data_IF_703833536806
#
_entry.id   IF_703833536806
#
_cell.length_a   1.000
_cell.length_b   1.000
_cell.length_c   1.000
_cell.angle_alpha   90.00
_cell.angle_beta   90.00
_cell.angle_gamma   90.00
#
_symmetry.space_group_name_H-M   'P 1'
#
loop_
_entity.id
_entity.type
_entity.pdbx_description
1 polymer ?
#
# COMPACT_ATOMS: atom_id res chain seq x y z
N UNK A 1 8.05 -3.33 -1.81
CA UNK A 1 7.28 -3.33 -2.98
C UNK A 1 8.01 -1.98 -3.45
N UNK A 2 7.89 -1.34 -4.43
CA UNK A 2 8.31 -0.36 -5.38
C UNK A 2 7.78 0.55 -5.35
N UNK A 3 7.25 1.58 -5.20
CA UNK A 3 5.94 2.87 -5.04
C UNK A 3 5.62 2.93 -6.89
N UNK A 4 6.16 2.19 -7.94
CA UNK A 4 5.81 1.58 -9.08
C UNK A 4 5.10 0.72 -9.16
N UNK A 5 4.90 -0.42 -7.94
CA UNK A 5 4.04 -1.47 -8.04
C UNK A 5 2.96 -0.86 -7.19
N UNK A 6 2.74 0.22 -6.24
CA UNK A 6 1.62 0.79 -5.76
C UNK A 6 0.82 1.56 -6.27
N UNK A 7 1.60 2.24 -7.49
CA UNK A 7 1.48 3.62 -8.24
C UNK A 7 0.18 2.48 -9.76
N UNK A 8 0.84 1.30 -10.21
CA UNK A 8 0.03 0.91 -10.45
C UNK A 8 -1.63 0.06 -10.24
N UNK A 9 -0.98 -0.34 -8.80
CA UNK A 9 -2.37 -0.51 -8.60
C UNK A 9 -3.53 -0.30 -8.23
N UNK A 10 -3.17 1.22 -7.79
CA UNK A 10 -3.76 2.20 -7.44
C UNK A 10 -4.55 3.08 -9.16
N UNK A 11 -3.69 3.21 -9.92
CA UNK A 11 -4.40 3.25 -11.28
C UNK A 11 -5.28 2.29 -11.66
N UNK A 12 -5.19 1.15 -11.82
CA UNK A 12 -5.43 0.06 -11.87
C UNK A 12 -7.00 -0.11 -11.45
N UNK A 13 -7.30 0.87 -9.96
CA UNK A 13 -8.44 0.57 -9.41
C UNK A 13 -9.77 1.31 -9.80
N UNK A 14 -10.37 1.18 -10.54
CA UNK A 14 -11.54 1.85 -11.37
C UNK A 14 -13.11 1.57 -10.28
N UNK A 15 -13.65 2.33 -10.12
CA UNK A 15 -14.67 2.60 -9.58
C UNK A 15 -15.86 2.48 -10.50
N UNK A 16 -16.35 1.31 -10.48
CA UNK A 16 -17.50 0.40 -11.47
C UNK A 16 -18.48 0.09 -10.74
N UNK A 17 -19.64 0.65 -11.02
CA UNK A 17 -20.99 -0.08 -10.85
C UNK A 17 -20.94 -1.29 -11.09
N UNK A 18 -21.33 -2.81 -10.64
CA UNK A 18 -21.20 -4.09 -10.75
C UNK A 18 -22.38 -4.46 -11.94
N UNK A 19 -22.34 -4.86 -13.17
CA UNK A 19 -23.09 -5.40 -14.00
C UNK A 19 -23.59 -6.32 -13.33
N UNK A 20 -23.15 -7.17 -12.52
CA UNK A 20 -23.68 -8.81 -12.41
C UNK A 20 -22.67 -9.27 -10.63
N UNK A 21 -23.32 -9.90 -10.41
CA UNK A 21 -22.60 -10.73 -9.31
C UNK A 21 -21.22 -11.29 -9.47
N UNK A 22 -20.96 -11.82 -10.67
CA UNK A 22 -19.76 -12.21 -11.08
C UNK A 22 -18.21 -10.95 -10.93
N UNK A 23 -19.20 -9.88 -11.80
CA UNK A 23 -18.79 -8.37 -11.79
C UNK A 23 -17.95 -8.11 -10.68
N UNK A 24 -19.27 -8.31 -9.46
CA UNK A 24 -18.96 -7.67 -8.29
C UNK A 24 -18.09 -8.12 -7.04
N UNK A 25 -17.99 -9.71 -7.95
CA UNK A 25 -17.10 -10.41 -7.01
C UNK A 25 -15.62 -10.15 -7.35
N UNK A 26 -15.16 -10.06 -8.58
CA UNK A 26 -13.88 -9.59 -9.23
C UNK A 26 -13.18 -8.03 -8.65
N UNK A 27 -14.64 -7.45 -8.57
CA UNK A 27 -14.33 -5.51 -8.32
C UNK A 27 -13.81 -6.06 -6.31
N UNK A 28 -14.64 -7.08 -5.68
CA UNK A 28 -13.98 -7.22 -4.30
C UNK A 28 -12.61 -7.97 -4.66
N UNK A 29 -12.14 -8.75 -5.34
CA UNK A 29 -11.09 -8.88 -5.25
C UNK A 29 -10.28 -8.09 -5.68
N UNK A 30 -10.07 -7.05 -6.24
CA UNK A 30 -9.71 -5.88 -6.97
C UNK A 30 -9.44 -5.44 -5.60
N UNK A 31 -9.99 -5.24 -4.78
CA UNK A 31 -10.38 -3.91 -3.57
C UNK A 31 -9.37 -4.87 -2.22
N UNK A 32 -9.51 -5.59 -2.10
CA UNK A 32 -8.62 -6.64 -1.66
C UNK A 32 -7.21 -6.52 -1.77
N UNK A 33 -7.07 -6.83 -3.09
CA UNK A 33 -5.58 -6.71 -3.41
C UNK A 33 -4.96 -5.47 -3.28
N UNK A 34 -5.52 -4.79 -3.86
CA UNK A 34 -5.18 -3.10 -2.86
C UNK A 34 -5.04 -2.56 -1.80
N UNK A 35 -6.05 -3.12 -0.82
CA UNK A 35 -5.76 -2.84 0.75
C UNK A 35 -4.68 -3.57 0.88
N UNK A 36 -4.57 -4.67 0.63
CA UNK A 36 -3.08 -5.35 1.07
C UNK A 36 -1.85 -5.15 0.28
N UNK A 37 -2.00 -4.55 -0.39
CA UNK A 37 -0.84 -3.93 -1.16
C UNK A 37 -0.64 -1.91 -0.21
N UNK A 38 -1.63 -1.66 -0.06
CA UNK A 38 -1.31 -0.16 0.69
C UNK A 38 -0.99 -0.58 2.19
N UNK A 39 -1.32 -1.83 2.79
CA UNK A 39 -1.22 -1.84 4.37
C UNK A 39 0.21 -2.39 4.41
N UNK A 40 1.05 -3.65 3.07
CA UNK A 40 1.97 -3.56 3.36
C UNK A 40 3.27 -2.39 3.25
N UNK A 41 2.71 -1.77 2.34
CA UNK A 41 3.59 -0.48 1.68
C UNK A 41 3.86 0.46 3.25
N UNK A 42 2.24 0.76 3.58
CA UNK A 42 2.68 1.93 5.10
C UNK A 42 3.19 0.86 6.20
N UNK A 43 3.16 -0.29 6.64
CA UNK A 43 4.35 -1.06 7.16
C UNK A 43 5.33 -1.04 6.44
N UNK A 44 6.15 -1.22 5.48
CA UNK A 44 7.66 -0.80 5.10
C UNK A 44 7.63 0.79 5.46
N UNK A 45 7.22 1.50 4.77
CA UNK A 45 7.60 3.00 5.10
C UNK A 45 7.64 3.74 6.63
N UNK A 46 6.83 2.91 7.84
CA UNK A 46 6.68 3.03 9.12
C UNK A 46 7.88 2.29 9.66
N UNK A 47 8.39 1.28 9.04
CA UNK A 47 9.97 0.47 9.83
C UNK A 47 10.68 1.49 9.26
N UNK A 48 10.75 2.12 7.98
CA UNK A 48 11.94 2.47 7.39
C UNK A 48 12.06 3.84 7.93
N UNK A 49 10.65 4.58 8.46
CA UNK A 49 10.93 5.78 9.22
C UNK A 49 11.17 5.94 11.00
N UNK A 50 10.86 4.48 11.29
CA UNK A 50 11.50 3.93 12.90
C UNK A 50 12.91 3.79 12.68
N UNK A 51 13.39 3.12 11.50
CA UNK A 51 15.15 2.81 11.46
C UNK A 51 15.56 4.32 11.26
N UNK A 52 15.56 5.21 10.98
CA UNK A 52 15.84 6.14 10.71
C UNK A 52 15.97 7.37 11.59
N UNK A 53 14.88 6.89 12.43
CA UNK A 53 14.45 8.13 13.92
C UNK A 53 15.46 8.11 15.02
N UNK A 54 16.18 5.86 14.98
CA UNK A 54 17.04 5.61 15.94
C UNK A 54 18.02 5.75 15.23
N UNK A 55 18.79 6.12 14.62
CA UNK A 55 19.95 6.29 14.00
C UNK A 55 20.24 8.08 14.18
N UNK A 56 18.89 8.39 13.65
CA UNK A 56 18.89 9.99 14.77
C UNK A 56 19.41 10.30 15.72
N UNK A 57 18.80 9.27 17.25
CA UNK A 57 18.84 9.67 18.05
C UNK A 57 20.01 9.66 18.80
N UNK A 58 20.07 8.66 18.00
CA UNK A 58 22.57 7.69 18.39
C UNK A 58 23.41 8.59 17.96
N UNK A 59 23.65 10.22 16.99
CA UNK A 59 24.15 10.71 16.88
C UNK A 59 24.66 12.52 17.44
N UNK A 60 23.62 12.06 18.62
CA UNK A 60 23.21 13.46 19.24
C UNK A 60 24.38 13.73 20.31
N UNK A 61 25.57 13.28 20.54
CA UNK A 61 26.98 13.74 21.47
C UNK A 61 27.38 13.21 21.91
N UNK A 62 28.51 14.71 21.11
CA UNK A 62 29.58 14.28 20.77
C UNK A 62 29.80 16.15 21.57
#
# INVERSE_FOLDING_TARGET
>A
MSEETLRAAMQSLRVRVPASVADAAELRAEVRAADAALGAWLRETTADRLARHDQSDDGGDA
#
